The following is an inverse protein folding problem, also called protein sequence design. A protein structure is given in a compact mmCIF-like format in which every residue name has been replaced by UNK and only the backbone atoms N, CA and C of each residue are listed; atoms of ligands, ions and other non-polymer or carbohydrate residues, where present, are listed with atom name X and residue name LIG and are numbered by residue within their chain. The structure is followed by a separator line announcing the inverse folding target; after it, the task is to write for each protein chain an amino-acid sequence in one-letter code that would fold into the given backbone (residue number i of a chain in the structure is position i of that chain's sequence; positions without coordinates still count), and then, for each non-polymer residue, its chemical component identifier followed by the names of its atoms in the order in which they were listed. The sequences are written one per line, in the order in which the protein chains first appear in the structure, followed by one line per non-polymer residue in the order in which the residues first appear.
data_IF_386365213575
#
_entry.id   IF_386365213575
#
_cell.length_a   1.000
_cell.length_b   1.000
_cell.length_c   1.000
_cell.angle_alpha   90.00
_cell.angle_beta   90.00
_cell.angle_gamma   90.00
#
_symmetry.space_group_name_H-M   'P 1'
#
loop_
_entity.id
_entity.type
_entity.pdbx_description
1 polymer ?
#
# COMPACT_ATOMS: atom_id res chain seq x y z
N UNK A 1 17.55 -3.15 12.47
CA UNK A 1 17.96 -1.68 11.73
C UNK A 1 17.42 -2.11 10.53
N UNK A 2 17.81 -3.78 10.00
CA UNK A 2 18.27 -4.06 8.48
C UNK A 2 16.84 -4.05 7.82
N UNK A 3 15.76 -4.28 8.82
CA UNK A 3 14.35 -4.71 8.25
C UNK A 3 13.57 -3.64 8.11
N UNK A 4 13.80 -2.19 8.21
CA UNK A 4 13.13 -0.86 7.95
C UNK A 4 13.39 -0.81 6.65
N UNK A 5 13.95 -1.53 5.78
CA UNK A 5 14.57 -1.15 5.06
C UNK A 5 13.59 -1.86 3.64
N UNK A 6 13.27 -2.69 4.35
CA UNK A 6 12.07 -3.74 3.55
C UNK A 6 10.27 -2.95 3.70
N UNK A 7 10.58 -2.05 4.58
CA UNK A 7 9.23 -1.21 5.06
C UNK A 7 9.46 -0.21 4.09
N UNK A 8 10.99 0.59 3.97
CA UNK A 8 10.72 1.83 3.09
C UNK A 8 10.65 1.33 1.77
N UNK A 9 11.32 0.58 1.05
CA UNK A 9 11.20 -0.51 0.09
C UNK A 9 9.98 -0.59 -0.55
N UNK A 10 9.17 -1.19 0.36
CA UNK A 10 7.72 -1.47 0.34
C UNK A 10 7.04 -0.75 -0.24
N UNK A 11 6.86 0.24 0.62
CA UNK A 11 6.52 1.90 0.85
C UNK A 11 6.76 2.52 -0.71
N UNK A 12 8.24 2.72 -0.89
CA UNK A 12 8.06 2.93 -2.76
C UNK A 12 7.43 2.27 -3.53
N UNK A 13 8.01 1.48 -3.28
CA UNK A 13 7.00 0.12 -4.43
C UNK A 13 5.19 -0.01 -4.36
N UNK A 14 4.64 0.15 -3.24
CA UNK A 14 3.35 0.59 -2.82
C UNK A 14 3.13 2.16 -3.48
N UNK A 15 3.58 3.09 -3.65
CA UNK A 15 3.38 4.54 -4.03
C UNK A 15 3.38 4.54 -5.72
N UNK A 16 4.79 3.82 -5.85
CA UNK A 16 4.74 3.48 -7.40
C UNK A 16 3.58 2.96 -8.28
N UNK A 17 2.95 1.53 -7.44
CA UNK A 17 2.28 1.34 -8.01
C UNK A 17 0.58 2.07 -7.98
N UNK A 18 0.22 3.07 -7.09
CA UNK A 18 -0.56 3.67 -6.86
C UNK A 18 -0.59 4.66 -8.18
N UNK A 19 0.62 4.89 -8.06
CA UNK A 19 0.97 5.88 -9.45
C UNK A 19 0.51 5.87 -10.68
N UNK A 20 1.29 4.46 -10.87
CA UNK A 20 0.79 3.73 -12.44
C UNK A 20 -0.39 3.18 -12.27
N UNK A 21 -1.34 2.99 -11.49
CA UNK A 21 -3.06 2.38 -11.48
C UNK A 21 -3.80 3.85 -11.99
N UNK A 22 -3.18 5.03 -10.72
CA UNK A 22 -3.71 6.08 -11.10
C UNK A 22 -4.21 6.96 -12.04
N UNK A 23 -3.13 6.85 -13.17
CA UNK A 23 -2.55 6.93 -14.67
C UNK A 23 -3.51 6.21 -15.62
N UNK A 24 -3.67 5.33 -15.13
CA UNK A 24 -4.44 4.21 -15.96
C UNK A 24 -5.88 4.55 -16.28
N UNK A 25 -6.05 5.13 -14.95
CA UNK A 25 -7.77 6.13 -15.35
C UNK A 25 -7.59 7.42 -15.28
N UNK A 26 -6.99 7.83 -16.36
CA UNK A 26 -7.41 9.05 -16.79
C UNK A 26 -8.81 10.06 -16.91
N UNK A 27 -9.04 11.43 -15.71
CA UNK A 27 -10.51 11.12 -15.98
C UNK A 27 -11.44 10.15 -15.49
N UNK A 28 -11.76 9.50 -15.45
CA UNK A 28 -12.03 8.48 -14.65
C UNK A 28 -12.48 7.80 -13.34
N UNK A 29 -12.97 7.92 -12.62
CA UNK A 29 -13.55 7.40 -11.71
C UNK A 29 -12.61 5.69 -11.07
N UNK A 30 -11.71 5.90 -10.08
CA UNK A 30 -11.30 4.71 -9.98
C UNK A 30 -12.49 3.78 -8.79
N UNK A 31 -12.44 2.80 -8.96
CA UNK A 31 -13.44 1.94 -8.07
C UNK A 31 -12.18 1.53 -6.07
N UNK A 32 -12.47 2.05 -5.46
CA UNK A 32 -11.78 1.62 -4.20
C UNK A 32 -11.74 0.18 -3.35
N UNK A 33 -13.11 0.35 -3.84
CA UNK A 33 -13.33 -1.43 -2.77
C UNK A 33 -12.97 -2.43 -4.03
N UNK A 34 -13.59 -2.22 -5.53
CA UNK A 34 -13.68 -3.18 -6.44
C UNK A 34 -12.14 -3.32 -6.72
N UNK A 35 -11.73 -4.58 -7.94
CA UNK A 35 -10.55 -4.74 -8.81
C UNK A 35 -10.54 -3.60 -9.73
N UNK A 36 -9.25 -2.98 -9.90
CA UNK A 36 -9.12 -1.80 -10.80
C UNK A 36 -9.43 -2.53 -12.33
N UNK A 37 -9.85 -3.11 -13.09
CA UNK A 37 -9.87 -3.13 -14.99
C UNK A 37 -9.16 -2.96 -15.56
N UNK A 38 -8.70 -1.41 -15.58
CA UNK A 38 -7.34 -0.92 -16.39
C UNK A 38 -6.06 -1.25 -15.68
N UNK A 39 -6.10 -1.40 -14.21
CA UNK A 39 -4.69 -1.39 -13.63
C UNK A 39 -3.72 -2.29 -14.47
N UNK A 40 -2.91 -1.56 -14.85
CA UNK A 40 -1.56 -2.28 -15.43
C UNK A 40 -0.98 -3.60 -14.41
N UNK A 41 -0.46 -4.74 -15.35
CA UNK A 41 -0.18 -5.91 -14.64
C UNK A 41 1.26 -5.50 -13.63
N UNK A 42 1.94 -4.66 -13.97
CA UNK A 42 3.50 -4.05 -13.20
C UNK A 42 2.92 -3.59 -12.10
N UNK A 43 1.80 -2.63 -11.87
CA UNK A 43 1.34 -2.41 -10.62
C UNK A 43 0.77 -3.24 -9.39
N UNK A 44 -0.07 -4.48 -10.37
CA UNK A 44 -0.55 -5.52 -9.21
C UNK A 44 0.19 -6.09 -8.68
N UNK A 45 1.26 -6.48 -9.64
CA UNK A 45 2.87 -6.95 -9.19
C UNK A 45 3.81 -5.97 -8.02
N UNK A 46 3.70 -4.84 -8.13
CA UNK A 46 4.37 -3.85 -7.76
C UNK A 46 3.31 -3.92 -6.25
N UNK A 47 2.42 -4.16 -6.36
CA UNK A 47 1.36 -3.83 -4.68
C UNK A 47 1.57 -5.38 -3.88
N UNK A 48 1.98 -6.51 -4.83
CA UNK A 48 1.79 -8.02 -4.33
C UNK A 48 3.18 -7.84 -3.37
N UNK A 49 4.42 -7.52 -4.14
CA UNK A 49 5.59 -7.55 -3.84
C UNK A 49 5.95 -5.97 -2.60
N UNK A 50 5.21 -4.94 -2.90
CA UNK A 50 5.17 -4.11 -1.53
C UNK A 50 4.66 -4.67 -0.29
N UNK A 51 3.56 -5.31 -0.46
CA UNK A 51 2.51 -5.82 0.65
C UNK A 51 3.48 -6.81 1.62
N UNK A 52 3.56 -7.55 0.60
CA UNK A 52 4.44 -8.59 0.83
C UNK A 52 6.36 -7.75 2.24
N UNK A 53 6.93 -7.50 1.35
CA UNK A 53 8.02 -6.61 1.93
C UNK A 53 7.61 -5.59 3.12
N UNK A 54 6.58 -5.30 3.29
CA UNK A 54 6.07 -4.59 4.35
C UNK A 54 5.65 -4.96 5.48
N UNK A 55 4.92 -6.30 5.35
CA UNK A 55 4.36 -7.16 6.01
C UNK A 55 5.42 -8.32 6.85
N UNK A 56 6.52 -8.33 6.14
CA UNK A 56 7.81 -9.21 6.32
C UNK A 56 8.63 -8.14 6.77
N UNK A 57 9.06 -7.05 6.72
CA UNK A 57 9.86 -6.00 7.45
C UNK A 57 9.67 -5.80 8.49
N UNK A 58 8.06 -5.46 8.97
CA UNK A 58 7.41 -5.23 10.03
C UNK A 58 7.57 -6.13 11.00
N UNK A 59 7.11 -7.55 10.40
CA UNK A 59 6.64 -8.54 11.31
C UNK A 59 8.69 -9.12 12.17
N UNK A 60 9.43 -9.32 11.41
CA UNK A 60 11.43 -9.16 11.85
C UNK A 60 11.53 -8.18 12.33
N UNK A 61 11.25 -6.74 12.03
CA UNK A 61 11.39 -6.15 12.99
C UNK A 61 10.16 -5.73 14.52
N UNK A 62 9.25 -6.25 14.65
CA UNK A 62 8.79 -6.31 15.44
C UNK A 62 8.97 -7.57 16.27
N UNK A 63 9.45 -8.79 15.70
CA UNK A 63 10.01 -9.81 16.99
C UNK A 63 11.10 -9.25 17.10
N UNK A 64 12.21 -8.10 17.13
CA UNK A 64 13.11 -7.83 17.57
C UNK A 64 12.68 -6.67 19.47
N UNK A 65 11.77 -7.18 19.32
CA UNK A 65 11.18 -6.26 20.69
C UNK A 65 11.16 -7.20 21.90
N UNK A 66 11.28 -8.62 21.97
CA UNK A 66 11.05 -9.25 22.80
C UNK A 66 9.39 -9.70 23.46
N UNK A 67 8.97 -9.33 22.43
CA UNK A 67 7.38 -8.94 23.51
C UNK A 67 6.93 -10.38 22.51
N UNK A 68 5.50 -10.09 23.57
CA UNK A 68 4.84 -11.21 22.79
C UNK A 68 3.81 -11.21 21.24
N UNK A 69 3.78 -12.38 20.84
CA UNK A 69 3.50 -12.49 19.37
C UNK A 69 2.61 -11.99 19.16
N UNK A 70 1.18 -11.39 19.61
CA UNK A 70 0.24 -10.65 19.46
C UNK A 70 0.68 -8.90 19.23
N UNK A 71 2.12 -8.71 19.56
CA UNK A 71 2.43 -7.61 19.55
C UNK A 71 2.71 -7.28 18.15
N UNK A 72 3.55 -8.61 17.55
CA UNK A 72 3.60 -8.19 16.09
C UNK A 72 2.74 -8.46 14.75
N UNK A 73 1.69 -8.91 15.35
CA UNK A 73 0.41 -9.11 14.59
C UNK A 73 -0.54 -7.55 14.36
N UNK A 74 -0.16 -7.13 15.73
CA UNK A 74 -0.61 -5.82 16.00
C UNK A 74 -0.13 -4.97 14.92
N UNK A 75 1.96 -5.05 15.39
CA UNK A 75 2.40 -4.09 14.48
C UNK A 75 2.01 -4.02 12.91
N UNK A 76 2.04 -5.37 12.84
CA UNK A 76 1.78 -5.42 10.90
C UNK A 76 0.81 -4.77 10.47
N UNK A 77 -0.35 -5.32 11.32
CA UNK A 77 -1.58 -4.83 11.00
C UNK A 77 -2.29 -3.28 10.91
N UNK A 78 -1.35 -2.53 11.95
CA UNK A 78 -1.70 -1.11 11.89
C UNK A 78 -0.58 -0.48 11.10
N UNK A 79 0.37 -1.24 10.48
CA UNK A 79 1.60 -0.83 9.34
C UNK A 79 0.53 -1.01 8.07
N UNK A 80 0.05 -1.95 7.76
CA UNK A 80 -0.69 -2.27 6.85
C UNK A 80 -2.14 -1.11 6.75
N UNK A 81 -2.41 -0.86 7.98
CA UNK A 81 -3.92 -0.02 7.61
C UNK A 81 -3.06 1.59 7.81
N UNK A 82 -1.60 1.84 8.37
CA UNK A 82 -1.60 3.01 8.20
C UNK A 82 -0.84 3.58 6.80
N UNK A 83 -0.05 2.87 6.43
CA UNK A 83 0.80 2.75 5.46
C UNK A 83 0.08 2.50 4.12
N UNK A 84 -0.47 1.45 3.71
CA UNK A 84 -1.01 1.19 2.82
C UNK A 84 -2.51 1.74 2.40
N UNK A 85 -3.65 1.22 3.53
CA UNK A 85 -5.08 1.35 3.41
C UNK A 85 -5.47 2.88 3.41
N UNK A 86 -5.02 3.88 4.25
CA UNK A 86 -5.28 5.59 4.52
C UNK A 86 -5.11 5.65 3.48
N UNK A 87 -3.65 5.83 2.99
CA UNK A 87 -2.94 6.69 1.67
C UNK A 87 -3.67 6.15 0.71
N UNK A 88 -4.24 4.56 0.43
CA UNK A 88 -4.85 4.30 -0.55
C UNK A 88 -6.43 5.40 -0.78
N UNK A 89 -7.03 5.47 0.15
CA UNK A 89 -8.33 5.71 0.51
C UNK A 89 -8.38 7.32 -0.20
N UNK A 90 -7.42 7.91 0.67
CA UNK A 90 -7.11 9.83 0.74
C UNK A 90 -6.85 9.75 -0.95
N UNK A 91 -6.20 9.16 -1.63
CA UNK A 91 -5.51 9.27 -3.03
C UNK A 91 -6.36 9.08 -3.82
N UNK A 92 -6.93 8.14 -3.88
CA UNK A 92 -8.38 7.21 -4.86
C UNK A 92 -9.51 8.51 -4.63
N UNK A 93 -9.72 8.74 -3.49
CA UNK A 93 -10.52 9.74 -2.87
C UNK A 93 -10.95 11.06 -4.03
N UNK A 94 -9.10 11.66 -3.51
CA UNK A 94 -8.85 13.29 -4.11
C UNK A 94 -9.15 12.37 -5.68
N UNK A 95 -8.45 11.74 -6.23
CA UNK A 95 -8.66 11.64 -7.74
C UNK A 95 -9.98 11.82 -8.04
N UNK A 96 -10.90 11.21 -7.58
CA UNK A 96 -12.07 10.92 -7.96
C UNK A 96 -13.17 12.29 -8.00
N UNK A 97 -12.39 13.09 -6.84
CA UNK A 97 -13.34 14.10 -6.56
C UNK A 97 -12.91 15.41 -7.45
N UNK A 98 -11.82 15.15 -8.37
CA UNK A 98 -11.50 16.23 -9.80
C UNK A 98 -11.77 15.64 -10.63
N UNK A 99 -11.77 14.03 -10.85
CA UNK A 99 -12.70 13.85 -12.00
C UNK A 99 -14.05 14.19 -11.92
N UNK A 100 -14.82 14.54 -11.05
CA UNK A 100 -16.19 14.66 -11.22
C UNK A 100 -16.47 16.50 -11.20
N UNK A 101 -15.19 17.55 -11.45
CA UNK A 101 -15.45 18.63 -11.63
C UNK A 101 -14.77 18.84 -12.57
N UNK A 102 -14.43 18.43 -13.50
CA UNK A 102 -14.60 18.14 -15.14
C UNK A 102 -15.93 17.76 -15.86
#
# INVERSE_FOLDING_TARGET
MGWLVLVVVGLALWWWSLGLTLRAYPGERMPVWANPAKAPRRAVVLRAVATAAIVFGTGMFSATWGRPGWVAAVAVGGSLALLLLAPHVVVVARHNRRTSAT
#
